data_IF_546014084251
#
_entry.id   IF_546014084251
#
_cell.length_a   1.000
_cell.length_b   1.000
_cell.length_c   1.000
_cell.angle_alpha   90.00
_cell.angle_beta   90.00
_cell.angle_gamma   90.00
#
_symmetry.space_group_name_H-M   'P 1'
#
loop_
_entity.id
_entity.type
_entity.pdbx_description
1 polymer ?
#
# COMPACT_ATOMS: atom_id res chain seq x y z
N UNK A 1 -29.82 9.77 18.87
CA UNK A 1 -30.15 9.18 17.52
C UNK A 1 -29.03 9.51 16.27
N UNK A 2 -28.18 8.92 16.01
CA UNK A 2 -27.11 8.84 14.93
C UNK A 2 -27.72 8.71 14.04
N UNK A 3 -27.89 9.18 12.99
CA UNK A 3 -28.76 8.22 11.60
C UNK A 3 -27.49 7.33 11.08
N UNK A 4 -27.11 6.14 11.00
CA UNK A 4 -26.68 5.39 9.90
C UNK A 4 -27.26 5.73 8.13
N UNK A 5 -26.08 6.62 7.14
CA UNK A 5 -26.44 6.47 6.46
C UNK A 5 -25.40 6.95 5.52
N UNK A 6 -24.46 6.05 4.77
CA UNK A 6 -23.53 7.01 3.44
C UNK A 6 -22.14 6.99 4.29
N UNK A 7 -21.75 6.14 4.64
CA UNK A 7 -20.19 6.11 4.87
C UNK A 7 -19.94 5.39 3.49
N UNK A 8 -19.24 6.72 2.07
CA UNK A 8 -18.61 5.81 0.81
C UNK A 8 -17.87 4.51 1.77
N UNK A 9 -17.84 3.63 0.65
CA UNK A 9 -17.14 2.81 0.83
C UNK A 9 -15.95 3.29 0.72
N UNK A 10 -14.83 3.36 2.08
CA UNK A 10 -13.36 3.44 2.10
C UNK A 10 -12.81 2.73 0.78
N UNK A 11 -12.25 3.81 -0.07
CA UNK A 11 -11.60 3.23 -1.29
C UNK A 11 -10.08 2.36 -0.89
N UNK A 12 -9.73 2.41 0.44
CA UNK A 12 -8.91 1.30 0.52
C UNK A 12 -9.65 0.39 2.34
N UNK A 13 -9.56 -0.22 2.55
CA UNK A 13 -9.82 -1.15 3.78
C UNK A 13 -8.36 -1.10 4.60
N UNK A 14 -8.59 -0.97 5.66
CA UNK A 14 -7.69 -0.76 6.87
C UNK A 14 -6.25 -1.58 6.55
N UNK A 15 -6.69 -2.87 6.11
CA UNK A 15 -5.41 -4.12 5.54
C UNK A 15 -4.96 -3.24 4.42
N UNK A 16 -4.94 -2.45 3.61
CA UNK A 16 -4.61 -1.80 2.30
C UNK A 16 -4.11 -1.12 2.90
N UNK A 17 -4.52 0.21 3.78
CA UNK A 17 -4.11 1.24 3.92
C UNK A 17 -2.62 0.88 4.57
N UNK A 18 -2.54 -0.41 5.60
CA UNK A 18 -1.48 -0.46 5.92
C UNK A 18 -0.60 -0.47 5.30
N UNK A 19 -0.55 -1.42 4.43
CA UNK A 19 0.15 -2.68 2.51
C UNK A 19 0.53 -1.31 2.28
N UNK A 20 -0.33 -0.68 1.63
CA UNK A 20 0.33 0.56 1.02
C UNK A 20 1.05 1.53 1.42
N UNK A 21 0.73 2.03 2.66
CA UNK A 21 1.78 2.68 3.48
C UNK A 21 3.06 1.83 3.55
N UNK A 22 3.37 0.74 3.94
CA UNK A 22 4.58 0.04 4.03
C UNK A 22 5.49 -0.18 2.86
N UNK A 23 4.59 -0.72 1.92
CA UNK A 23 4.94 -0.51 0.26
C UNK A 23 5.90 0.44 -0.23
N UNK A 24 4.81 2.39 0.43
CA UNK A 24 5.95 3.07 0.33
C UNK A 24 6.86 3.61 0.95
N UNK A 25 6.75 3.35 2.31
CA UNK A 25 8.02 3.53 3.38
C UNK A 25 9.42 2.70 2.65
N UNK A 26 9.27 1.47 2.04
CA UNK A 26 10.16 0.50 1.66
C UNK A 26 10.34 1.10 0.25
N UNK A 27 9.69 2.35 -0.46
CA UNK A 27 10.47 3.06 -1.87
C UNK A 27 10.35 1.38 -2.88
N UNK A 28 9.70 0.80 -2.66
CA UNK A 28 9.44 -0.40 -3.76
C UNK A 28 8.36 -0.05 -5.10
N UNK A 29 7.97 0.98 -5.02
CA UNK A 29 7.27 1.52 -6.26
C UNK A 29 7.28 3.42 -6.09
N UNK A 30 6.71 3.62 -7.15
CA UNK A 30 6.58 5.17 -6.98
C UNK A 30 4.88 5.32 -6.69
N UNK A 31 4.40 6.69 -6.07
CA UNK A 31 3.60 6.52 -5.71
C UNK A 31 2.64 6.93 -6.84
N UNK A 32 2.55 6.88 -7.60
CA UNK A 32 1.90 7.02 -8.88
C UNK A 32 1.48 5.49 -8.94
N UNK A 33 2.50 4.84 -9.46
CA UNK A 33 2.19 3.34 -9.87
C UNK A 33 1.78 2.76 -8.47
N UNK A 34 1.73 2.89 -7.08
CA UNK A 34 0.92 2.77 -5.90
C UNK A 34 -0.80 3.10 -6.25
N UNK A 35 -0.29 4.24 -6.73
CA UNK A 35 -2.21 4.58 -6.82
C UNK A 35 -2.25 3.71 -8.33
N UNK A 36 -2.11 3.39 -8.96
CA UNK A 36 -2.68 2.66 -10.02
C UNK A 36 -3.40 0.86 -9.84
N UNK A 37 -2.12 0.81 -8.41
CA UNK A 37 -2.75 -0.78 -8.20
C UNK A 37 -3.48 -0.49 -7.22
N UNK A 38 -3.64 0.14 -6.55
CA UNK A 38 -4.65 0.10 -5.30
C UNK A 38 -6.08 0.66 -6.04
N UNK A 39 -6.24 1.03 -7.58
CA UNK A 39 -7.28 2.07 -7.73
C UNK A 39 -7.46 3.23 -7.33
N UNK A 40 -6.60 3.85 -6.35
CA UNK A 40 -7.26 5.04 -5.96
C UNK A 40 -5.80 6.16 -6.07
N UNK A 41 -6.03 7.30 -5.15
CA UNK A 41 -5.35 8.54 -5.88
C UNK A 41 -4.33 8.51 -4.73
N UNK A 42 -3.13 9.17 -5.59
CA UNK A 42 -1.63 9.83 -5.11
C UNK A 42 -1.97 10.70 -3.72
N UNK A 43 -3.16 11.57 -3.40
CA UNK A 43 -3.69 11.96 -1.98
C UNK A 43 -4.14 11.20 -1.36
N UNK A 44 -4.92 9.90 -1.73
CA UNK A 44 -5.52 9.07 -0.54
C UNK A 44 -4.65 8.38 -0.55
N UNK A 45 -3.47 7.72 -0.78
CA UNK A 45 -2.20 7.50 -0.75
C UNK A 45 -1.40 7.69 0.61
N UNK A 46 -1.08 9.07 0.50
CA UNK A 46 -0.57 10.01 1.12
C UNK A 46 -1.34 9.98 2.92
N UNK A 47 -2.72 10.26 2.53
CA UNK A 47 -3.35 10.11 3.75
C UNK A 47 -2.90 9.39 4.32
N UNK A 48 -3.39 7.82 3.73
CA UNK A 48 -3.53 6.72 4.28
C UNK A 48 -1.79 6.59 5.16
N UNK A 49 -0.60 6.72 4.53
CA UNK A 49 0.08 6.96 5.11
C UNK A 49 0.99 7.96 6.64
N UNK A 50 -0.11 8.84 6.58
CA UNK A 50 -0.43 9.79 7.27
C UNK A 50 -0.97 8.80 8.86
N UNK A 51 -1.71 8.45 8.41
CA UNK A 51 -2.71 8.01 9.43
C UNK A 51 -2.42 6.38 10.19
N UNK A 52 -1.53 5.79 8.99
CA UNK A 52 -0.59 4.55 8.89
C UNK A 52 1.03 4.65 10.13
N UNK A 53 1.35 5.94 9.65
CA UNK A 53 3.07 5.64 10.69
C UNK A 53 3.22 6.09 11.81
N UNK A 54 2.10 6.41 12.69
CA UNK A 54 2.34 6.54 13.76
C UNK A 54 1.47 5.32 14.67
N UNK A 55 1.21 4.79 13.93
CA UNK A 55 0.81 2.90 14.78
C UNK A 55 2.15 2.52 14.44
N UNK A 56 3.00 2.35 13.31
CA UNK A 56 3.87 1.57 13.32
C UNK A 56 5.02 1.98 14.29
N UNK A 57 5.12 3.35 14.18
CA UNK A 57 6.06 4.16 15.09
C UNK A 57 5.67 3.26 16.46
N UNK A 58 4.46 3.43 16.91
CA UNK A 58 4.06 3.27 18.39
C UNK A 58 4.40 1.72 18.53
N UNK A 59 4.17 0.79 17.70
CA UNK A 59 4.74 -0.66 17.64
C UNK A 59 6.02 -1.00 17.87
N UNK A 60 6.89 0.14 17.31
CA UNK A 60 8.04 -0.10 16.95
C UNK A 60 8.50 -0.80 15.45
N UNK A 61 7.72 -1.05 14.39
CA UNK A 61 7.88 -1.65 13.52
C UNK A 61 8.83 -0.62 12.37
N UNK A 62 9.88 -0.05 12.78
CA UNK A 62 10.54 0.55 11.73
C UNK A 62 10.86 -0.75 10.04
N UNK A 63 9.94 0.11 9.28
CA UNK A 63 10.06 -0.13 7.86
C UNK A 63 11.43 0.54 7.22
N UNK A 64 12.26 -0.96 7.03
CA UNK A 64 13.45 -0.21 5.90
C UNK A 64 13.07 -0.44 4.21
N UNK A 65 14.02 0.41 3.93
CA UNK A 65 14.13 0.25 2.60
C UNK A 65 14.36 -1.24 1.75
N UNK A 66 13.47 -1.49 0.55
CA UNK A 66 13.20 -2.61 -0.13
C UNK A 66 14.71 -2.50 -1.23
N UNK A 67 15.32 -3.64 -1.67
CA UNK A 67 16.44 -3.56 -2.72
C UNK A 67 15.51 -3.36 -4.10
N UNK A 68 14.10 -4.41 -4.03
CA UNK A 68 13.18 -4.50 -5.11
C UNK A 68 12.45 -3.24 -5.28
N UNK A 69 12.59 -2.95 -6.82
CA UNK A 69 12.25 -1.75 -6.92
C UNK A 69 11.43 -2.01 -8.14
N UNK A 70 9.89 -1.28 -8.42
CA UNK A 70 9.25 -1.43 -9.67
C UNK A 70 9.17 -0.28 -9.96
N UNK A 71 9.21 0.33 -11.38
CA UNK A 71 9.29 1.60 -12.31
C UNK A 71 7.03 1.52 -12.99
N UNK A 72 7.29 0.44 -13.55
CA UNK A 72 6.15 0.10 -14.22
C UNK A 72 5.00 -0.93 -14.24
N UNK A 73 4.21 -1.23 -14.23
CA UNK A 73 3.52 -2.42 -13.99
C UNK A 73 3.56 -3.83 -15.04
N UNK A 74 4.63 -3.23 -16.15
CA UNK A 74 5.12 -4.01 -16.55
C UNK A 74 6.15 -4.94 -15.69
N UNK A 75 7.01 -4.16 -14.84
CA UNK A 75 8.11 -4.49 -14.21
C UNK A 75 7.07 -5.62 -13.15
N UNK A 76 6.58 -4.93 -12.77
CA UNK A 76 5.99 -6.07 -11.60
C UNK A 76 5.52 -7.28 -12.49
N UNK A 77 4.56 -7.38 -13.91
CA UNK A 77 4.31 -8.78 -13.99
C UNK A 77 5.01 -9.41 -14.48
N UNK A 78 6.74 -8.79 -15.18
CA UNK A 78 7.44 -9.72 -15.10
C UNK A 78 8.14 -10.25 -13.95
N UNK A 79 8.21 -9.42 -12.55
CA UNK A 79 8.60 -9.91 -11.42
C UNK A 79 7.92 -11.53 -11.11
N UNK A 80 6.87 -11.22 -10.72
CA UNK A 80 5.42 -11.86 -10.96
C UNK A 80 5.78 -13.35 -11.90
N UNK A 81 6.15 -13.13 -12.68
CA UNK A 81 6.54 -14.20 -13.81
C UNK A 81 7.92 -14.94 -13.31
N UNK A 82 8.95 -14.72 -12.79
CA UNK A 82 10.23 -15.28 -12.42
C UNK A 82 9.76 -14.93 -11.10
N UNK A 83 9.69 -14.78 -10.09
CA UNK A 83 8.91 -14.79 -8.59
C UNK A 83 8.19 -16.17 -8.86
N UNK A 84 8.58 -17.65 -9.10
CA UNK A 84 7.48 -18.66 -8.19
C UNK A 84 6.68 -18.16 -7.05
N UNK A 85 5.89 -17.07 -6.90
CA UNK A 85 5.58 -17.07 -5.05
C UNK A 85 4.86 -18.41 -5.30
N UNK A 86 5.68 -19.54 -4.36
CA UNK A 86 4.93 -20.51 -3.71
C UNK A 86 4.05 -20.19 -3.22
N UNK A 87 2.52 -20.82 -3.40
CA UNK A 87 1.55 -20.44 -2.62
C UNK A 87 1.74 -21.49 -1.33
N UNK A 88 1.79 -20.53 -0.49
CA UNK A 88 1.95 -21.42 0.92
C UNK A 88 0.52 -21.48 1.38
N UNK A 89 0.20 -22.88 0.99
CA UNK A 89 -1.13 -23.27 1.60
C UNK A 89 -1.63 -22.67 2.61
#
# INVERSE_FOLDING_TARGET
LVAPGTGAKAKLTPAERVLVTVLHLRKIAPMDLLAQLFGVTAPTISRAGQEVRPLLEAHDHPISASTARFHTPSDIAAFLNHSKIKKAC
#
